data_IF_000455091825
#
_entry.id   IF_000455091825
#
_cell.length_a   1.000
_cell.length_b   1.000
_cell.length_c   1.000
_cell.angle_alpha   90.00
_cell.angle_beta   90.00
_cell.angle_gamma   90.00
#
_symmetry.space_group_name_H-M   'P 1'
#
loop_
_entity.id
_entity.type
_entity.pdbx_description
1 polymer ?
#
# COMPACT_ATOMS: atom_id res chain seq x y z
N UNK A 1 12.81 14.12 6.69
CA UNK A 1 11.52 13.03 6.89
C UNK A 1 11.55 13.16 5.41
N UNK A 2 10.93 13.52 4.36
CA UNK A 2 10.36 13.72 2.69
C UNK A 2 11.94 12.85 2.19
N UNK A 3 12.82 13.29 2.17
CA UNK A 3 14.00 12.56 1.29
C UNK A 3 14.11 11.53 1.48
N UNK A 4 14.19 10.63 2.70
CA UNK A 4 14.51 9.78 2.69
C UNK A 4 13.28 8.41 2.17
N UNK A 5 12.13 9.23 2.80
CA UNK A 5 11.09 8.22 2.33
C UNK A 5 10.44 8.62 0.28
N UNK A 6 10.94 9.72 -0.17
CA UNK A 6 10.87 9.77 -1.67
C UNK A 6 11.75 8.48 -2.20
N UNK A 7 13.08 8.54 -1.31
CA UNK A 7 14.32 7.47 -1.59
C UNK A 7 14.08 6.22 -1.95
N UNK A 8 13.16 5.94 -1.05
CA UNK A 8 12.41 4.40 -0.43
C UNK A 8 11.41 4.06 -1.76
N UNK A 9 10.45 4.93 -2.03
CA UNK A 9 9.16 4.95 -3.17
C UNK A 9 10.19 5.11 -4.29
N UNK A 10 11.26 5.76 -4.71
CA UNK A 10 11.69 5.85 -6.20
C UNK A 10 12.32 4.59 -6.31
N UNK A 11 13.35 3.32 -5.49
CA UNK A 11 13.69 2.46 -4.93
C UNK A 11 12.75 1.49 -5.70
N UNK A 12 11.95 1.76 -4.72
CA UNK A 12 10.49 0.31 -4.98
C UNK A 12 10.19 0.61 -6.54
N UNK A 13 9.70 1.68 -7.32
CA UNK A 13 9.32 1.91 -8.64
C UNK A 13 10.82 0.88 -9.25
N UNK A 14 12.18 2.08 -9.38
CA UNK A 14 12.81 1.45 -10.15
C UNK A 14 13.30 0.39 -9.97
N UNK A 15 13.44 -0.58 -8.51
CA UNK A 15 14.44 -1.51 -9.22
C UNK A 15 13.41 -2.34 -8.41
N UNK A 16 12.42 -2.37 -8.60
CA UNK A 16 11.24 -3.59 -7.76
C UNK A 16 9.98 -3.81 -9.35
N UNK A 17 9.21 -2.51 -8.98
CA UNK A 17 8.37 -2.43 -10.24
C UNK A 17 8.54 -2.25 -11.69
N UNK A 18 9.59 -1.32 -12.02
CA UNK A 18 9.72 -0.97 -13.14
C UNK A 18 10.07 -2.30 -14.05
N UNK A 19 11.57 -3.22 -13.34
CA UNK A 19 11.71 -4.63 -14.14
C UNK A 19 10.92 -5.35 -13.73
N UNK A 20 9.53 -5.78 -13.33
CA UNK A 20 8.66 -7.20 -12.84
C UNK A 20 7.41 -6.66 -13.21
N UNK A 21 7.04 -5.46 -13.69
CA UNK A 21 5.67 -5.00 -14.12
C UNK A 21 5.83 -4.02 -15.58
N UNK A 22 7.12 -3.20 -15.65
CA UNK A 22 7.15 -2.70 -16.48
C UNK A 22 7.73 -2.84 -17.91
N UNK A 23 8.92 -3.95 -17.54
CA UNK A 23 9.54 -4.09 -18.73
C UNK A 23 8.82 -5.08 -19.17
N UNK A 24 7.97 -5.90 -19.25
CA UNK A 24 7.37 -6.72 -19.92
C UNK A 24 6.01 -6.16 -20.51
N UNK A 25 4.95 -4.95 -20.04
CA UNK A 25 5.09 -4.58 -20.39
C UNK A 25 4.97 -3.74 -21.52
N UNK A 26 6.17 -3.20 -21.62
CA UNK A 26 6.58 -1.97 -22.53
C UNK A 26 6.85 -3.11 -23.94
N UNK A 27 7.61 -4.03 -23.34
CA UNK A 27 8.20 -5.20 -24.59
C UNK A 27 7.05 -5.78 -25.31
N UNK A 28 5.84 -5.97 -24.41
CA UNK A 28 4.36 -6.68 -25.12
C UNK A 28 3.56 -5.58 -26.14
N UNK A 29 3.80 -3.91 -25.38
CA UNK A 29 3.57 -2.66 -26.27
C UNK A 29 4.32 -2.55 -27.81
N UNK A 30 5.55 -3.45 -28.04
CA UNK A 30 6.41 -3.22 -28.60
C UNK A 30 7.37 -1.70 -28.68
N UNK A 31 7.23 -0.97 -28.20
CA UNK A 31 7.75 -0.01 -27.77
C UNK A 31 9.14 -0.08 -26.86
N UNK A 32 9.90 -0.72 -26.85
CA UNK A 32 11.55 -0.96 -26.53
C UNK A 32 12.02 0.45 -25.93
N UNK A 33 12.19 1.61 -26.71
CA UNK A 33 12.30 2.67 -26.42
C UNK A 33 11.60 4.14 -26.67
N UNK A 34 10.89 4.04 -25.77
CA UNK A 34 9.47 5.14 -25.86
C UNK A 34 10.42 6.81 -25.67
N UNK A 35 11.34 7.13 -24.84
CA UNK A 35 12.35 8.12 -24.83
C UNK A 35 13.16 8.13 -26.30
N UNK A 36 12.88 7.82 -27.11
CA UNK A 36 13.66 7.46 -28.72
C UNK A 36 12.51 8.11 -29.53
N UNK A 37 11.67 7.95 -29.18
CA UNK A 37 10.62 8.87 -30.19
C UNK A 37 10.91 10.21 -30.84
N UNK A 38 10.46 10.47 -31.82
CA UNK A 38 11.01 11.70 -32.43
C UNK A 38 10.02 11.82 -33.29
N UNK A 39 9.40 13.41 -33.46
CA UNK A 39 8.48 13.49 -34.40
C UNK A 39 8.82 14.66 -35.18
N UNK A 40 9.27 15.04 -36.72
CA UNK A 40 9.73 15.94 -37.52
C UNK A 40 11.00 16.90 -36.45
N UNK A 41 11.88 15.70 -35.59
CA UNK A 41 12.64 16.53 -35.17
C UNK A 41 12.54 16.99 -33.59
N UNK A 42 11.21 16.71 -33.04
CA UNK A 42 10.56 16.68 -31.62
C UNK A 42 10.49 15.29 -31.40
N UNK A 43 11.65 15.47 -30.06
CA UNK A 43 11.78 14.35 -29.34
C UNK A 43 11.18 14.58 -27.98
N UNK A 44 9.18 13.97 -28.12
CA UNK A 44 8.31 13.94 -27.46
C UNK A 44 8.61 12.71 -26.28
N UNK A 45 9.15 11.84 -26.71
CA UNK A 45 9.53 10.31 -26.33
C UNK A 45 9.96 10.54 -24.72
N UNK A 46 10.71 11.20 -24.84
CA UNK A 46 11.52 11.55 -23.51
C UNK A 46 10.56 12.11 -22.29
N UNK A 47 9.26 13.54 -22.92
CA UNK A 47 8.50 13.74 -21.73
C UNK A 47 7.59 12.92 -21.85
N UNK A 48 6.99 12.40 -22.84
CA UNK A 48 6.15 11.05 -22.37
C UNK A 48 6.28 10.05 -21.62
N UNK A 49 8.12 9.52 -21.88
CA UNK A 49 8.49 8.31 -20.55
C UNK A 49 8.51 8.87 -19.50
N UNK A 50 8.46 10.60 -18.97
CA UNK A 50 8.85 11.22 -18.21
C UNK A 50 7.37 10.91 -16.80
N UNK A 51 6.34 11.49 -18.32
CA UNK A 51 4.72 11.39 -17.83
C UNK A 51 4.39 9.71 -17.36
N UNK A 52 4.92 9.01 -18.13
CA UNK A 52 4.42 7.47 -17.64
C UNK A 52 5.30 7.19 -16.36
N UNK A 53 6.24 7.69 -16.18
CA UNK A 53 7.25 7.29 -15.14
C UNK A 53 6.38 7.94 -13.56
N UNK A 54 5.86 9.08 -13.80
CA UNK A 54 5.02 10.20 -12.81
C UNK A 54 3.92 9.17 -12.22
N UNK A 55 2.94 8.80 -13.37
CA UNK A 55 1.81 7.88 -13.21
C UNK A 55 2.40 6.97 -12.00
N UNK A 56 3.16 5.74 -12.66
CA UNK A 56 3.62 4.82 -12.01
C UNK A 56 4.23 5.17 -10.73
N UNK A 57 4.50 6.17 -10.40
CA UNK A 57 5.67 6.70 -9.23
C UNK A 57 4.38 6.64 -8.16
N UNK A 58 3.03 7.84 -8.92
CA UNK A 58 1.99 8.19 -7.95
C UNK A 58 1.17 7.03 -7.55
N UNK A 59 0.90 6.05 -8.61
CA UNK A 59 0.45 5.05 -8.27
C UNK A 59 0.65 4.27 -7.03
N UNK A 60 2.40 3.34 -7.23
CA UNK A 60 3.06 2.50 -6.20
C UNK A 60 2.68 3.78 -5.19
N UNK A 61 3.14 5.25 -4.87
CA UNK A 61 2.33 5.39 -3.16
C UNK A 61 1.60 5.46 -3.13
N UNK A 62 0.23 5.21 -3.25
CA UNK A 62 -1.05 4.99 -3.59
C UNK A 62 -1.30 3.46 -2.92
N UNK A 63 -0.82 2.55 -3.70
CA UNK A 63 -1.02 1.01 -2.88
C UNK A 63 0.35 1.23 -1.88
N UNK A 64 1.61 1.87 -1.65
CA UNK A 64 2.17 1.67 -0.33
C UNK A 64 1.13 2.34 0.75
N UNK A 65 0.49 3.63 0.55
CA UNK A 65 0.05 4.34 1.78
C UNK A 65 -1.23 3.46 1.94
N UNK A 66 -2.09 2.78 0.54
CA UNK A 66 -3.26 2.01 1.31
C UNK A 66 -3.32 0.42 2.06
N UNK A 67 -1.46 -0.29 1.22
CA UNK A 67 -0.89 -1.27 2.28
C UNK A 67 -0.63 -0.77 3.87
N UNK A 68 0.09 0.03 3.97
CA UNK A 68 0.22 0.09 5.39
C UNK A 68 -1.24 0.72 6.48
N UNK A 69 -1.79 1.81 5.71
CA UNK A 69 -3.56 1.20 6.28
C UNK A 69 -4.08 0.20 6.23
N UNK A 70 -3.64 -0.84 5.54
CA UNK A 70 -4.56 -2.26 5.68
C UNK A 70 -3.83 -2.81 6.86
N UNK A 71 -2.56 -2.99 6.96
CA UNK A 71 -1.65 -3.40 7.94
C UNK A 71 -1.87 -2.99 9.55
N UNK A 72 -2.46 -1.39 9.52
CA UNK A 72 -2.33 -0.97 10.59
C UNK A 72 -3.80 -1.24 10.92
N UNK A 73 -4.99 -1.53 10.03
CA UNK A 73 -6.24 -1.95 10.72
C UNK A 73 -6.58 -3.70 10.80
N UNK A 74 -5.64 -4.36 10.71
CA UNK A 74 -5.27 -5.72 10.33
C UNK A 74 -5.04 -5.96 11.82
N UNK A 75 -4.13 -4.94 12.40
CA UNK A 75 -3.56 -5.02 14.33
C UNK A 75 -4.37 -4.84 14.75
N UNK A 76 -5.03 -3.60 14.48
CA UNK A 76 -6.47 -3.12 15.79
C UNK A 76 -7.49 -4.12 15.63
N UNK A 77 -7.95 -5.07 13.97
CA UNK A 77 -8.76 -5.50 14.41
C UNK A 77 -8.37 -6.94 15.17
N UNK A 78 -7.25 -7.56 15.58
CA UNK A 78 -6.79 -8.59 16.22
C UNK A 78 -6.47 -8.06 17.82
N UNK A 79 -6.07 -7.21 17.98
CA UNK A 79 -5.98 -6.12 19.20
C UNK A 79 -7.59 -5.95 19.79
N UNK A 80 -8.39 -5.85 18.73
CA UNK A 80 -10.13 -5.57 19.39
C UNK A 80 -10.92 -7.44 19.94
N UNK A 81 -10.27 -7.61 18.83
CA UNK A 81 -10.78 -9.46 19.00
C UNK A 81 -10.11 -10.25 20.71
N UNK A 82 -8.58 -9.96 20.51
CA UNK A 82 -8.06 -10.30 21.54
C UNK A 82 -8.40 -9.52 23.08
N UNK A 83 -9.02 -8.21 22.54
CA UNK A 83 -9.73 -8.43 24.05
C UNK A 83 -10.81 -7.99 24.62
N UNK A 84 -11.88 -8.56 23.47
CA UNK A 84 -12.93 -8.98 23.53
C UNK A 84 -13.05 -10.48 23.95
N UNK A 85 -12.13 -11.51 23.37
CA UNK A 85 -11.65 -12.57 24.32
C UNK A 85 -11.55 -12.69 25.68
N UNK A 86 -10.80 -11.14 26.28
CA UNK A 86 -10.04 -11.24 27.42
C UNK A 86 -11.29 -10.73 28.59
N UNK A 87 -12.41 -10.26 28.22
CA UNK A 87 -13.01 -9.34 28.52
C UNK A 87 -14.39 -10.41 29.39
N UNK A 88 -14.68 -10.47 30.38
CA UNK A 88 -15.53 -11.44 31.18
C UNK A 88 -17.15 -11.29 30.11
N UNK A 89 -17.33 -12.15 29.62
CA UNK A 89 -18.45 -12.45 28.82
C UNK A 89 -19.96 -12.00 29.84
N UNK A 90 -21.18 -11.31 29.19
CA UNK A 90 -22.21 -11.17 29.54
C UNK A 90 -22.62 -11.94 31.02
N UNK A 91 -22.64 -13.46 30.42
CA UNK A 91 -23.51 -14.60 31.21
C UNK A 91 -22.49 -14.77 32.24
N UNK A 92 -21.10 -14.19 32.20
CA UNK A 92 -20.14 -14.82 33.52
C UNK A 92 -20.64 -13.26 34.37
N UNK A 93 -20.71 -12.11 33.89
CA UNK A 93 -20.70 -10.73 34.96
C UNK A 93 -22.04 -10.85 35.24
N UNK A 94 -23.23 -11.46 34.46
CA UNK A 94 -24.79 -11.49 34.85
C UNK A 94 -24.73 -13.02 36.61
N UNK A 95 -24.18 -14.23 36.38
CA UNK A 95 -23.84 -14.82 37.17
C UNK A 95 -23.09 -14.22 38.75
N UNK A 96 -21.61 -13.18 38.30
CA UNK A 96 -21.03 -12.66 39.19
C UNK A 96 -22.04 -11.75 40.01
N UNK A 97 -22.95 -10.84 39.49
CA UNK A 97 -24.04 -10.12 40.01
C UNK A 97 -24.89 -10.82 40.49
N UNK A 98 -25.46 -12.30 40.06
CA UNK A 98 -26.53 -12.60 41.15
C UNK A 98 -25.76 -13.52 42.12
N UNK A 99 -24.84 -13.71 42.16
CA UNK A 99 -23.69 -14.45 43.52
C UNK A 99 -23.85 -13.03 44.12
N UNK A 100 -23.35 -11.80 43.91
CA UNK A 100 -23.21 -10.99 44.90
C UNK A 100 -24.57 -10.22 45.20
N UNK A 101 -25.47 -10.42 44.72
CA UNK A 101 -27.14 -10.15 44.94
C UNK A 101 -27.79 -11.32 45.92
N UNK A 102 -27.07 -12.45 46.28
CA UNK A 102 -27.40 -13.82 47.28
C UNK A 102 -26.35 -13.59 48.46
N UNK A 103 -25.07 -12.77 48.03
CA UNK A 103 -24.49 -13.00 49.62
C UNK A 103 -24.98 -11.45 50.37
N UNK A 104 -26.16 -10.75 50.04
CA UNK A 104 -26.43 -9.42 50.56
C UNK A 104 -28.12 -9.60 51.06
#
# INVERSE_FOLDING_TARGET
MGTAFNAIVTSLVSDIITPLILNPVVKAANVENLSKLSWNGIAYGSFLSTVINFIIVGTTLFFVVKAAGKATALGQKQAEEAAEEASPSQEELLAEIRDLLANK
#
